data_IF_348626809567
#
_entry.id   IF_348626809567
#
_cell.length_a   1.000
_cell.length_b   1.000
_cell.length_c   1.000
_cell.angle_alpha   90.00
_cell.angle_beta   90.00
_cell.angle_gamma   90.00
#
_symmetry.space_group_name_H-M   'P 1'
#
loop_
_entity.id
_entity.type
_entity.pdbx_description
1 polymer ?
#
# COMPACT_ATOMS: atom_id res chain seq x y z
N UNK A 1 -12.27 -10.73 1.65
CA UNK A 1 -10.51 -9.86 2.28
C UNK A 1 -10.06 -8.70 1.65
N UNK A 2 -10.32 -9.30 0.44
CA UNK A 2 -9.63 -8.37 -0.85
C UNK A 2 -10.44 -6.92 -1.01
N UNK A 3 -11.93 -6.99 -0.61
CA UNK A 3 -12.48 -5.76 -0.40
C UNK A 3 -12.50 -5.43 0.34
N UNK A 4 -11.98 -5.71 1.47
CA UNK A 4 -12.39 -4.81 2.82
C UNK A 4 -10.64 -4.06 3.17
N UNK A 5 -9.75 -5.22 2.60
CA UNK A 5 -8.43 -4.27 2.29
C UNK A 5 -8.57 -2.95 1.18
N UNK A 6 -8.72 -2.97 0.18
CA UNK A 6 -9.03 -2.12 -1.00
C UNK A 6 -10.01 -0.94 -0.25
N UNK A 7 -11.27 -1.38 0.57
CA UNK A 7 -12.06 -0.01 0.88
C UNK A 7 -10.73 1.01 2.03
N UNK A 8 -9.81 0.21 3.01
CA UNK A 8 -8.85 0.75 3.95
C UNK A 8 -8.17 1.38 3.61
N UNK A 9 -7.80 0.96 2.28
CA UNK A 9 -6.72 1.57 1.96
C UNK A 9 -6.81 2.97 1.04
N UNK A 10 -8.24 3.41 0.92
CA UNK A 10 -8.78 4.37 0.41
C UNK A 10 -8.08 5.87 1.45
N UNK A 11 -7.83 5.11 2.87
CA UNK A 11 -7.68 6.21 3.91
C UNK A 11 -5.94 6.49 3.56
N UNK A 12 -5.61 5.86 2.88
CA UNK A 12 -4.26 6.47 2.42
C UNK A 12 -3.94 7.96 1.62
N UNK A 13 -2.96 8.80 1.98
CA UNK A 13 -3.13 10.35 1.26
C UNK A 13 -2.59 9.76 -0.23
N UNK A 14 -3.12 10.63 -0.85
CA UNK A 14 -2.71 11.05 -2.30
C UNK A 14 -2.64 9.18 -3.04
N UNK A 15 -3.75 8.81 -3.00
CA UNK A 15 -4.08 7.63 -3.67
C UNK A 15 -4.83 8.43 -5.05
N UNK A 16 -4.26 7.78 -6.20
CA UNK A 16 -5.60 8.35 -7.38
C UNK A 16 -6.55 7.28 -7.61
N UNK A 17 -6.13 5.84 -7.63
CA UNK A 17 -7.01 4.46 -8.13
C UNK A 17 -6.47 3.68 -7.01
N UNK A 18 -7.30 3.03 -6.51
CA UNK A 18 -6.76 1.72 -6.30
C UNK A 18 -7.30 0.63 -6.66
N UNK A 19 -6.69 -0.17 -7.54
CA UNK A 19 -7.17 -1.76 -8.35
C UNK A 19 -6.72 -3.23 -7.22
N UNK A 20 -7.85 -4.31 -7.71
CA UNK A 20 -8.00 -5.34 -7.47
C UNK A 20 -8.10 -6.34 -8.71
N UNK A 21 -7.40 -7.48 -8.20
CA UNK A 21 -7.09 -8.64 -9.23
C UNK A 21 -7.43 -9.65 -9.00
N UNK A 22 -8.07 -10.81 -8.08
CA UNK A 22 -8.02 -11.49 -7.37
C UNK A 22 -7.40 -11.66 -6.23
N UNK A 23 -5.86 -11.67 -5.53
CA UNK A 23 -5.40 -11.72 -4.39
C UNK A 23 -4.28 -10.40 -4.60
N UNK A 24 -3.97 -9.73 -5.86
CA UNK A 24 -2.96 -8.52 -5.63
C UNK A 24 -3.88 -7.58 -5.82
N UNK A 25 -3.42 -6.52 -5.14
CA UNK A 25 -3.94 -5.33 -5.17
C UNK A 25 -2.87 -4.30 -5.33
N UNK A 26 -3.17 -3.09 -6.28
CA UNK A 26 -2.55 -2.11 -7.00
C UNK A 26 -2.61 -0.61 -6.12
N UNK A 27 -2.46 -0.10 -5.74
CA UNK A 27 -2.39 1.28 -5.41
C UNK A 27 -1.76 2.37 -6.30
N UNK A 28 -2.22 3.29 -6.74
CA UNK A 28 -1.74 3.91 -7.92
C UNK A 28 -2.39 5.85 -7.01
N UNK A 29 -0.76 6.29 -6.76
CA UNK A 29 -0.35 7.06 -5.91
C UNK A 29 -0.36 8.27 -7.26
N UNK A 30 -0.79 9.70 -6.72
CA UNK A 30 -0.80 10.92 -7.92
C UNK A 30 0.32 11.71 -7.54
N UNK A 31 1.46 11.13 -6.54
CA UNK A 31 3.19 11.55 -6.76
C UNK A 31 4.12 10.60 -7.06
N UNK A 32 5.19 10.43 -7.72
CA UNK A 32 6.08 9.41 -8.07
C UNK A 32 6.73 8.82 -6.57
N UNK A 33 5.99 8.47 -5.24
CA UNK A 33 6.63 8.16 -4.14
C UNK A 33 6.21 6.65 -4.14
N UNK A 34 6.38 6.14 -5.04
CA UNK A 34 6.34 4.23 -5.01
C UNK A 34 7.37 3.83 -4.12
N UNK A 35 8.36 4.27 -4.86
CA UNK A 35 9.88 3.67 -4.38
C UNK A 35 10.09 4.33 -3.16
N UNK A 36 9.91 5.10 -2.79
CA UNK A 36 10.07 5.67 -1.19
C UNK A 36 9.21 4.88 -0.60
N UNK A 37 7.88 4.93 -0.94
CA UNK A 37 7.04 3.63 -0.06
C UNK A 37 7.57 2.64 -0.23
N UNK A 38 7.43 2.06 -1.00
CA UNK A 38 8.55 -0.10 -0.69
C UNK A 38 9.44 0.61 -0.08
N UNK A 39 10.59 1.34 0.00
CA UNK A 39 11.57 1.51 1.21
C UNK A 39 11.45 1.70 2.36
N UNK A 40 10.38 2.90 2.87
CA UNK A 40 9.96 2.79 4.08
C UNK A 40 9.25 1.31 4.26
N UNK A 41 8.58 0.48 3.81
CA UNK A 41 7.43 -0.14 3.84
C UNK A 41 8.47 -1.17 4.43
N UNK A 42 9.64 -2.02 4.04
CA UNK A 42 10.94 -2.85 3.94
C UNK A 42 11.39 -2.80 5.55
N UNK A 43 11.49 -1.58 6.01
CA UNK A 43 12.15 -0.99 7.13
C UNK A 43 11.13 -1.23 8.18
N UNK A 44 9.96 -1.35 7.81
CA UNK A 44 8.83 -1.58 8.67
C UNK A 44 8.13 -3.06 8.46
N UNK A 45 9.37 -3.81 7.85
CA UNK A 45 8.78 -5.54 7.97
C UNK A 45 7.65 -5.69 7.16
N UNK A 46 7.27 -4.23 5.92
CA UNK A 46 6.07 -5.03 5.00
C UNK A 46 6.47 -5.39 3.87
N UNK A 47 6.92 -6.11 3.53
CA UNK A 47 7.38 -6.56 2.06
C UNK A 47 5.73 -6.39 0.88
N UNK A 48 6.19 -5.09 -0.01
CA UNK A 48 5.31 -4.64 -1.10
C UNK A 48 6.36 -4.71 -2.62
N UNK A 49 6.10 -4.42 -3.79
CA UNK A 49 6.34 -4.35 -4.64
C UNK A 49 5.94 -2.64 -5.77
N UNK A 50 6.89 -2.78 -5.83
CA UNK A 50 6.86 -0.63 -6.47
C UNK A 50 7.23 -1.33 -8.05
N UNK A 51 5.50 -1.18 -8.29
CA UNK A 51 5.47 -1.59 -10.27
C UNK A 51 6.05 -0.66 -11.19
N UNK A 52 5.98 0.71 -10.33
CA UNK A 52 6.10 2.40 -11.29
C UNK A 52 6.82 3.00 -10.41
N UNK A 53 6.86 4.50 -10.56
CA UNK A 53 7.32 5.28 -9.81
C UNK A 53 5.93 5.53 -8.55
N UNK A 54 5.32 5.31 -9.55
CA UNK A 54 3.64 5.85 -8.81
C UNK A 54 2.43 4.94 -8.09
N UNK A 55 3.16 3.25 -8.53
CA UNK A 55 2.31 2.27 -8.31
C UNK A 55 2.86 1.49 -7.47
N UNK A 56 2.10 0.63 -6.72
CA UNK A 56 2.77 -0.26 -5.30
C UNK A 56 2.19 -1.49 -5.53
N UNK A 57 2.15 -2.89 -4.96
CA UNK A 57 1.46 -3.62 -5.38
C UNK A 57 1.50 -4.35 -4.09
N UNK A 58 0.68 -5.41 -3.57
CA UNK A 58 0.66 -5.87 -2.45
C UNK A 58 -0.41 -7.00 -2.98
N UNK A 59 0.42 -8.14 -2.24
CA UNK A 59 -0.24 -9.43 -2.37
C UNK A 59 0.01 -10.36 -1.15
N UNK A 60 -0.87 -11.77 -0.69
CA UNK A 60 -0.81 -12.30 0.37
C UNK A 60 0.86 -12.94 0.48
N UNK A 61 0.93 -12.94 1.87
CA UNK A 61 0.03 -12.83 2.83
C UNK A 61 -0.67 -11.84 3.39
N UNK A 62 0.21 -10.47 3.30
CA UNK A 62 -0.23 -9.24 4.05
C UNK A 62 -2.02 -8.95 3.59
N UNK A 63 -2.68 -9.65 3.19
CA UNK A 63 -3.99 -9.59 3.54
C UNK A 63 -4.83 -10.93 4.07
N UNK A 64 -3.99 -11.91 4.46
CA UNK A 64 -4.81 -12.73 4.64
C UNK A 64 -6.00 -12.98 5.72
N UNK A 65 -5.75 -11.74 6.84
CA UNK A 65 -7.32 -11.51 7.99
C UNK A 65 -7.50 -10.45 8.02
N UNK A 66 -8.91 -9.67 8.40
CA UNK A 66 -8.96 -8.47 8.54
C UNK A 66 -8.05 -7.92 9.94
N UNK A 67 -6.91 -8.71 10.54
CA UNK A 67 -6.23 -7.55 11.28
C UNK A 67 -5.04 -7.71 10.62
N UNK A 68 -4.95 -8.42 9.70
CA UNK A 68 -3.56 -8.23 9.17
C UNK A 68 -3.84 -7.02 8.07
N UNK A 69 -4.74 -7.54 7.66
CA UNK A 69 -5.03 -5.52 6.42
C UNK A 69 -5.15 -4.30 7.53
N UNK A 70 -5.43 -4.08 8.26
CA UNK A 70 -5.67 -3.22 9.22
C UNK A 70 -4.25 -2.57 10.11
N UNK A 71 -3.80 -4.07 10.20
CA UNK A 71 -1.94 -3.58 10.14
C UNK A 71 -1.34 -3.04 9.06
N UNK A 72 -1.56 -3.46 7.88
CA UNK A 72 -0.63 -3.50 6.67
C UNK A 72 -0.94 -2.02 6.06
N UNK A 73 -2.20 -1.54 6.59
CA UNK A 73 -2.49 -0.28 6.29
C UNK A 73 -2.27 1.03 7.36
N UNK A 74 -2.44 0.55 8.17
CA UNK A 74 -1.14 1.81 9.36
C UNK A 74 0.23 2.03 9.02
N UNK A 75 1.03 0.51 8.68
CA UNK A 75 2.71 0.93 8.32
C UNK A 75 2.57 1.40 7.01
N UNK A 76 1.29 1.13 5.86
CA UNK A 76 1.10 2.06 4.82
C UNK A 76 0.72 3.38 4.76
N UNK A 77 0.11 3.79 5.70
CA UNK A 77 -0.08 5.15 5.90
C UNK A 77 0.99 6.02 6.30
N UNK A 78 1.73 5.34 7.74
CA UNK A 78 3.25 5.87 7.70
C UNK A 78 4.08 6.02 6.52
N UNK A 79 4.25 5.10 5.92
CA UNK A 79 5.04 5.05 5.11
C UNK A 79 5.30 6.30 3.97
N UNK A 80 3.33 6.25 3.21
CA UNK A 80 3.16 7.12 2.42
C UNK A 80 3.45 8.82 2.64
N UNK A 81 2.73 8.84 4.72
CA UNK A 81 3.03 10.19 5.01
C UNK A 81 4.67 10.27 5.16
N UNK A 82 5.76 9.49 5.49
CA UNK A 82 6.76 9.78 5.07
C UNK A 82 7.40 10.41 3.89
N UNK A 83 6.85 9.62 3.13
CA UNK A 83 7.57 10.00 1.48
C UNK A 83 7.06 11.21 0.91
N UNK A 84 5.85 11.77 1.15
CA UNK A 84 4.98 12.95 0.88
C UNK A 84 5.87 14.34 1.20
N UNK A 85 6.60 13.89 3.26
CA UNK A 85 7.32 14.93 3.25
C UNK A 85 8.96 15.23 2.72
N UNK A 86 9.62 14.19 1.96
CA UNK A 86 10.59 14.28 1.10
C UNK A 86 10.80 14.63 0.13
#
# INVERSE_FOLDING_TARGET
VGAYFMEQLKALPCVKEIRGKGLLVGVEFREPIAFEVKHQAVENRLLITAVRENIIRLAPPLIANKEQCDEAVKILIKCVSAALVK
#
